data_IF_643271445722
#
_entry.id   IF_643271445722
#
_cell.length_a   1.000
_cell.length_b   1.000
_cell.length_c   1.000
_cell.angle_alpha   90.00
_cell.angle_beta   90.00
_cell.angle_gamma   90.00
#
_symmetry.space_group_name_H-M   'P 1'
#
loop_
_entity.id
_entity.type
_entity.pdbx_description
1 polymer ?
#
# COMPACT_ATOMS: atom_id res chain seq x y z
N UNK A 1 -17.46 3.16 4.98
CA UNK A 1 -18.20 2.62 6.41
C UNK A 1 -18.11 3.85 6.94
N UNK A 2 -17.76 4.60 6.86
CA UNK A 2 -17.86 6.51 7.75
C UNK A 2 -19.15 6.85 6.96
N UNK A 3 -20.08 6.65 5.97
CA UNK A 3 -21.45 7.04 5.80
C UNK A 3 -22.51 5.88 6.40
N UNK A 4 -22.04 4.78 6.91
CA UNK A 4 -22.88 3.84 7.47
C UNK A 4 -23.45 3.89 9.04
N UNK A 5 -24.25 3.87 8.98
CA UNK A 5 -24.77 3.49 10.63
C UNK A 5 -23.61 2.72 11.32
N UNK A 6 -23.45 2.70 12.66
CA UNK A 6 -23.36 1.84 13.21
C UNK A 6 -24.10 0.57 12.91
N UNK A 7 -24.76 0.60 13.78
CA UNK A 7 -25.87 -0.78 13.12
C UNK A 7 -25.63 -1.26 12.06
N UNK A 8 -25.69 -0.86 10.52
CA UNK A 8 -25.46 -1.48 9.50
C UNK A 8 -23.93 -2.07 9.29
N UNK A 9 -23.00 -1.10 10.13
CA UNK A 9 -21.12 -1.94 10.00
C UNK A 9 -21.84 -2.78 11.22
N UNK A 10 -22.12 -3.28 12.20
CA UNK A 10 -22.33 -4.55 12.78
C UNK A 10 -22.86 -5.58 12.11
N UNK A 11 -24.04 -5.03 11.25
CA UNK A 11 -24.55 -6.19 10.55
C UNK A 11 -23.98 -6.92 9.26
N UNK A 12 -23.28 -5.69 8.89
CA UNK A 12 -22.05 -6.36 7.44
C UNK A 12 -21.19 -7.16 8.28
N UNK A 13 -20.55 -6.68 9.51
CA UNK A 13 -19.59 -7.24 10.10
C UNK A 13 -20.18 -9.41 10.57
N UNK A 14 -21.04 -9.16 11.39
CA UNK A 14 -21.35 -10.41 11.96
C UNK A 14 -21.84 -11.44 10.49
N UNK A 15 -22.13 -10.90 9.55
CA UNK A 15 -22.62 -11.16 7.97
C UNK A 15 -21.55 -11.71 7.73
N UNK A 16 -20.60 -11.77 7.16
CA UNK A 16 -19.59 -11.61 6.85
C UNK A 16 -19.63 -11.30 5.56
N UNK A 17 -20.00 -9.83 5.30
CA UNK A 17 -20.92 -9.21 3.75
C UNK A 17 -19.64 -9.20 2.57
N UNK A 18 -18.61 -8.83 3.17
CA UNK A 18 -17.23 -8.40 2.67
C UNK A 18 -16.24 -8.87 2.84
N UNK A 19 -15.09 -9.21 2.07
CA UNK A 19 -13.75 -9.83 1.96
C UNK A 19 -12.76 -8.94 2.96
N UNK A 20 -12.73 -7.83 2.87
CA UNK A 20 -11.83 -7.11 3.40
C UNK A 20 -12.03 -5.49 4.17
N UNK A 21 -12.12 -5.01 4.78
CA UNK A 21 -12.38 -4.00 5.90
C UNK A 21 -11.25 -2.84 5.26
N UNK A 22 -11.21 -1.96 4.60
CA UNK A 22 -10.33 -0.44 4.18
C UNK A 22 -10.62 0.27 5.50
N UNK A 23 -9.70 -0.14 6.56
CA UNK A 23 -9.22 0.73 7.66
C UNK A 23 -8.72 2.29 7.12
N UNK A 24 -7.83 2.32 6.85
CA UNK A 24 -7.33 3.43 6.19
C UNK A 24 -7.58 3.49 4.37
N UNK A 25 -7.79 4.65 4.55
CA UNK A 25 -8.08 5.83 3.43
C UNK A 25 -7.54 7.14 3.07
N UNK A 26 -7.63 7.79 1.81
CA UNK A 26 -6.93 8.92 1.63
C UNK A 26 -6.79 10.06 2.05
N UNK A 27 -5.75 10.77 1.50
CA UNK A 27 -5.59 11.87 2.70
C UNK A 27 -6.65 13.06 3.38
N UNK A 28 -7.82 12.98 2.68
CA UNK A 28 -8.84 13.81 3.08
C UNK A 28 -9.63 13.18 4.10
N UNK A 29 -9.10 11.82 4.76
CA UNK A 29 -9.83 11.46 5.58
C UNK A 29 -9.69 11.07 6.94
N UNK A 30 -8.20 12.03 7.49
CA UNK A 30 -7.31 11.30 8.61
C UNK A 30 -8.74 11.23 10.06
N UNK A 31 -9.52 11.86 9.88
CA UNK A 31 -11.00 11.73 11.37
C UNK A 31 -11.17 10.01 10.78
N UNK A 32 -11.60 9.72 9.37
CA UNK A 32 -12.75 8.45 9.76
C UNK A 32 -11.31 7.86 9.72
N UNK A 33 -9.80 7.59 9.01
CA UNK A 33 -9.05 6.74 9.17
C UNK A 33 -8.80 6.27 10.54
N UNK A 34 -9.08 7.66 11.82
CA UNK A 34 -8.87 7.48 13.60
C UNK A 34 -10.31 6.40 13.78
N UNK A 35 -11.64 6.97 13.46
CA UNK A 35 -12.35 6.21 13.52
C UNK A 35 -12.83 4.75 13.37
N UNK A 36 -12.15 4.23 11.77
CA UNK A 36 -12.13 3.45 11.21
C UNK A 36 -11.28 2.49 12.08
N UNK A 37 -10.45 3.02 12.86
CA UNK A 37 -9.12 2.14 13.26
C UNK A 37 -9.41 1.95 14.56
N UNK A 38 -9.82 2.76 15.36
CA UNK A 38 -10.93 2.26 16.86
C UNK A 38 -11.97 0.86 16.34
N UNK A 39 -12.61 1.44 15.42
CA UNK A 39 -13.75 0.38 14.99
C UNK A 39 -12.93 -0.79 15.10
N UNK A 40 -12.06 -1.17 14.25
CA UNK A 40 -11.66 -2.35 14.22
C UNK A 40 -10.68 -3.08 15.05
N UNK A 41 -10.59 -1.86 16.17
CA UNK A 41 -9.94 -2.93 17.20
C UNK A 41 -11.32 -3.17 17.98
N UNK A 42 -11.92 -2.46 18.21
CA UNK A 42 -13.29 -2.85 18.90
C UNK A 42 -13.93 -4.21 18.44
N UNK A 43 -14.01 -4.44 17.27
CA UNK A 43 -14.76 -5.98 16.42
C UNK A 43 -13.94 -6.28 17.14
N UNK A 44 -12.88 -6.33 17.03
CA UNK A 44 -11.41 -7.23 17.40
C UNK A 44 -11.66 -7.80 19.00
N UNK A 45 -12.33 -7.04 19.56
CA UNK A 45 -12.38 -6.99 20.99
C UNK A 45 -13.90 -7.98 21.06
N UNK A 46 -14.50 -7.64 20.45
CA UNK A 46 -15.82 -8.27 20.52
C UNK A 46 -15.78 -9.86 19.88
N UNK A 47 -14.70 -10.10 18.95
CA UNK A 47 -14.53 -11.81 19.03
C UNK A 47 -14.30 -11.77 17.12
N UNK A 48 -14.66 -10.20 16.60
CA UNK A 48 -14.64 -10.60 15.28
C UNK A 48 -13.53 -10.29 14.27
N UNK A 49 -13.03 -11.04 13.43
CA UNK A 49 -12.01 -11.16 12.91
C UNK A 49 -12.35 -11.03 11.34
N UNK A 50 -11.87 -10.53 10.31
CA UNK A 50 -11.43 -10.04 8.67
C UNK A 50 -10.34 -9.25 8.88
N UNK A 51 -9.81 -8.93 7.68
CA UNK A 51 -8.73 -9.02 6.66
C UNK A 51 -9.18 -6.85 6.63
N UNK A 52 -7.84 -6.77 6.72
CA UNK A 52 -7.78 -5.20 6.67
C UNK A 52 -6.71 -4.56 5.43
N UNK A 53 -7.01 -3.96 4.40
CA UNK A 53 -7.12 -2.93 3.59
C UNK A 53 -6.68 -1.93 3.99
N UNK A 54 -5.42 -0.64 3.21
CA UNK A 54 -5.32 0.48 3.03
C UNK A 54 -5.55 1.10 1.45
N UNK A 55 -5.92 1.86 1.15
CA UNK A 55 -6.08 2.45 -0.12
C UNK A 55 -6.12 4.13 -0.19
N UNK A 56 -5.22 4.16 -1.67
CA UNK A 56 -5.22 5.79 -1.69
C UNK A 56 -6.62 6.92 -2.01
N UNK A 57 -7.49 5.67 -1.96
CA UNK A 57 -8.88 6.70 -2.86
C UNK A 57 -8.51 7.54 -3.82
N UNK A 58 -7.53 7.20 -4.79
CA UNK A 58 -7.08 8.15 -5.85
C UNK A 58 -8.16 7.91 -7.19
N UNK A 59 -8.69 9.09 -7.35
CA UNK A 59 -9.86 9.33 -8.28
C UNK A 59 -9.05 9.66 -9.70
N UNK A 60 -7.83 9.94 -10.10
CA UNK A 60 -6.90 10.30 -10.62
C UNK A 60 -6.08 10.12 -11.25
N UNK A 61 -5.08 10.04 -12.58
CA UNK A 61 -3.66 9.95 -12.55
C UNK A 61 -2.71 11.02 -13.16
N UNK A 62 -3.49 12.37 -12.08
CA UNK A 62 -3.04 13.59 -12.84
C UNK A 62 -1.83 14.17 -11.66
N UNK A 63 -0.58 14.84 -12.11
CA UNK A 63 0.18 15.36 -11.36
C UNK A 63 -0.21 16.17 -10.08
N UNK A 64 -1.58 16.57 -10.18
CA UNK A 64 -1.58 17.11 -9.08
C UNK A 64 -2.33 16.30 -8.20
N UNK A 65 -2.89 14.92 -8.34
CA UNK A 65 -3.36 14.34 -7.36
C UNK A 65 -2.31 13.49 -6.70
N UNK A 66 -2.16 14.65 -5.50
CA UNK A 66 -0.95 13.91 -4.21
C UNK A 66 -1.56 12.74 -3.71
N UNK A 67 -2.78 12.14 -4.12
CA UNK A 67 -3.24 11.30 -3.00
C UNK A 67 -2.95 9.41 -3.22
N UNK A 68 -1.84 9.06 -4.21
CA UNK A 68 -1.04 8.10 -4.37
C UNK A 68 -0.11 7.89 -3.90
N UNK A 69 0.50 8.45 -2.62
CA UNK A 69 1.36 8.19 -1.56
C UNK A 69 0.85 8.35 -0.34
N UNK A 70 -0.16 7.77 -0.10
CA UNK A 70 -1.66 8.27 1.47
C UNK A 70 -1.43 7.29 1.94
N UNK A 71 -2.11 6.12 1.86
CA UNK A 71 -2.15 5.01 2.19
C UNK A 71 -2.35 3.88 1.53
N UNK A 72 -1.82 2.56 1.80
CA UNK A 72 -1.66 1.82 0.78
C UNK A 72 -1.79 0.34 1.50
N UNK A 73 -1.60 -0.64 0.66
CA UNK A 73 -1.79 -2.23 1.43
C UNK A 73 -0.44 -3.07 1.25
N UNK A 74 0.25 -3.16 2.17
CA UNK A 74 1.44 -4.53 2.55
C UNK A 74 0.50 -5.81 2.26
N UNK A 75 0.89 -6.47 1.13
CA UNK A 75 0.14 -7.70 0.91
C UNK A 75 1.23 -8.83 0.93
N UNK A 76 1.59 -9.47 2.00
CA UNK A 76 2.06 -10.95 1.88
C UNK A 76 1.95 -12.10 0.87
N UNK A 77 2.23 -11.86 0.12
CA UNK A 77 2.20 -13.27 -1.21
C UNK A 77 3.25 -14.01 -1.04
N UNK A 78 2.94 -15.40 -1.49
CA UNK A 78 4.29 -16.15 -1.75
C UNK A 78 4.73 -16.05 -3.41
N UNK A 79 3.16 -15.16 -3.83
CA UNK A 79 3.47 -15.10 -5.35
C UNK A 79 2.60 -13.80 -6.15
N UNK A 80 3.29 -13.19 -7.12
CA UNK A 80 2.99 -12.03 -7.72
C UNK A 80 1.73 -12.48 -8.66
N UNK A 81 0.69 -13.01 -8.56
CA UNK A 81 -0.40 -13.60 -9.00
C UNK A 81 -1.55 -13.30 -8.55
N UNK A 82 -3.06 -12.15 -9.11
CA UNK A 82 -3.79 -12.08 -8.83
C UNK A 82 -4.58 -13.59 -7.52
N UNK A 83 -4.89 -14.19 -8.11
CA UNK A 83 -5.15 -15.12 -6.76
C UNK A 83 -4.78 -14.97 -5.65
N UNK A 84 -3.16 -15.43 -5.90
CA UNK A 84 -2.53 -15.48 -4.79
C UNK A 84 -2.51 -14.40 -4.19
N UNK A 85 -2.44 -12.80 -4.15
CA UNK A 85 -2.68 -11.87 -3.79
C UNK A 85 -3.82 -11.73 -3.04
N UNK A 86 -4.94 -12.20 -3.79
CA UNK A 86 -6.56 -11.92 -2.86
C UNK A 86 -6.48 -12.88 -2.06
N UNK A 87 -5.92 -14.28 -2.03
CA UNK A 87 -6.33 -15.47 -0.91
C UNK A 87 -5.40 -14.93 0.36
N UNK A 88 -3.75 -14.13 0.15
CA UNK A 88 -3.24 -13.41 0.93
C UNK A 88 -3.96 -12.46 1.76
N UNK A 89 -4.46 -11.72 1.04
CA UNK A 89 -5.73 -10.62 1.75
C UNK A 89 -6.70 -11.62 2.81
N UNK A 90 -7.41 -12.66 2.24
CA UNK A 90 -8.58 -13.30 3.08
C UNK A 90 -8.06 -13.70 4.22
N UNK A 91 -6.33 -14.48 3.96
CA UNK A 91 -5.86 -15.05 5.16
C UNK A 91 -5.09 -14.12 5.84
N UNK A 92 -5.75 -12.75 6.43
CA UNK A 92 -5.25 -11.90 7.26
C UNK A 92 -3.36 -11.80 6.57
N UNK A 93 -2.92 -11.89 5.53
CA UNK A 93 -1.49 -11.39 5.25
C UNK A 93 -1.71 -10.13 4.41
N UNK A 94 -2.50 -8.88 5.14
CA UNK A 94 -2.04 -8.13 4.82
C UNK A 94 -2.16 -7.03 5.69
N UNK A 95 -1.37 -5.87 5.41
CA UNK A 95 -1.28 -4.42 6.29
C UNK A 95 -1.45 -3.45 5.48
N UNK A 96 -2.69 -2.80 6.14
CA UNK A 96 -2.95 -1.13 5.94
C UNK A 96 -1.83 -0.20 5.84
N UNK A 97 -1.27 0.57 5.82
CA UNK A 97 -0.36 1.38 5.81
C UNK A 97 -0.95 2.77 5.57
N UNK A 98 -0.49 3.85 6.36
CA UNK A 98 -1.11 5.54 6.21
C UNK A 98 0.62 5.57 6.30
N UNK A 99 1.39 6.21 5.37
CA UNK A 99 2.70 6.92 5.53
C UNK A 99 2.58 8.22 5.28
N UNK A 100 1.29 8.78 5.68
CA UNK A 100 1.20 10.93 5.42
C UNK A 100 1.23 10.82 7.02
N UNK A 101 0.96 10.56 8.18
CA UNK A 101 1.21 10.51 9.14
C UNK A 101 2.82 10.36 9.24
N UNK A 102 3.85 11.11 10.09
CA UNK A 102 5.47 10.92 10.48
C UNK A 102 5.36 9.91 11.32
N UNK A 103 4.22 9.32 11.73
CA UNK A 103 4.09 8.15 12.67
C UNK A 103 3.85 6.82 11.95
N UNK A 104 3.79 7.09 10.68
CA UNK A 104 3.92 5.46 9.94
C UNK A 104 2.74 4.57 10.61
N UNK A 105 1.44 4.58 10.78
CA UNK A 105 0.49 3.93 11.43
C UNK A 105 0.17 2.65 10.61
N UNK A 106 0.19 1.20 11.17
CA UNK A 106 0.48 0.04 10.49
C UNK A 106 -1.21 -0.72 11.13
N UNK A 107 -1.89 -0.80 10.26
CA UNK A 107 -2.77 -1.68 11.01
C UNK A 107 -3.48 -3.25 10.33
N UNK A 108 -2.86 -4.63 10.88
CA UNK A 108 -3.30 -5.71 10.50
C UNK A 108 -2.77 -6.72 11.67
N UNK A 109 -2.43 -7.91 11.58
CA UNK A 109 -1.67 -8.61 12.31
C UNK A 109 -0.51 -8.25 12.65
N UNK A 110 -0.16 -9.15 13.97
CA UNK A 110 0.91 -7.82 14.77
C UNK A 110 2.42 -8.37 14.21
N UNK A 111 2.60 -9.57 13.33
CA UNK A 111 3.76 -10.30 12.81
C UNK A 111 3.89 -9.95 11.70
N UNK A 112 2.91 -9.09 10.95
CA UNK A 112 2.87 -8.54 9.35
C UNK A 112 3.17 -6.95 9.91
N UNK A 113 2.65 -6.60 10.74
CA UNK A 113 3.14 -5.03 11.51
C UNK A 113 4.38 -5.03 11.33
N UNK A 114 4.89 -5.99 12.61
CA UNK A 114 6.61 -6.14 12.69
C UNK A 114 6.95 -6.22 11.25
N UNK A 115 7.23 -6.57 10.26
CA UNK A 115 7.83 -7.00 8.86
C UNK A 115 7.48 -5.38 8.30
N UNK A 116 6.25 -5.14 8.07
CA UNK A 116 6.11 -3.67 7.71
C UNK A 116 6.79 -2.29 8.22
N UNK A 117 6.73 -2.58 9.24
CA UNK A 117 7.72 -1.42 10.17
C UNK A 117 9.03 -1.67 9.53
N UNK A 118 9.61 -3.09 9.72
CA UNK A 118 10.77 -3.14 8.86
C UNK A 118 10.75 -2.60 7.55
N UNK A 119 10.42 -3.21 6.43
CA UNK A 119 9.78 -2.59 4.94
C UNK A 119 9.95 -1.24 5.35
N UNK A 120 9.19 -0.60 5.87
CA UNK A 120 8.82 0.90 5.52
C UNK A 120 10.31 1.55 6.21
N UNK A 121 10.92 1.12 6.96
CA UNK A 121 11.72 1.94 7.82
C UNK A 121 13.58 1.80 6.64
N UNK A 122 13.74 0.40 6.32
CA UNK A 122 15.00 0.16 5.60
C UNK A 122 14.56 -0.80 3.89
N UNK A 123 13.75 -0.94 3.65
CA UNK A 123 13.22 -1.23 2.38
C UNK A 123 12.82 0.30 1.02
N UNK A 124 11.42 0.22 1.80
CA UNK A 124 10.91 1.31 0.64
C UNK A 124 11.41 2.89 0.59
N UNK A 125 12.32 3.31 1.29
CA UNK A 125 12.85 4.23 1.03
C UNK A 125 13.72 4.44 -0.23
N UNK A 126 14.58 3.38 -0.26
CA UNK A 126 15.74 2.54 -1.28
C UNK A 126 14.84 2.33 -2.45
N UNK A 127 13.58 1.51 -2.50
CA UNK A 127 12.64 1.31 -3.18
C UNK A 127 12.10 2.41 -4.14
N UNK A 128 11.69 3.48 -3.42
CA UNK A 128 11.02 3.88 -3.46
C UNK A 128 11.76 5.62 -4.49
N UNK A 129 12.94 5.76 -3.94
CA UNK A 129 13.97 6.50 -4.77
C UNK A 129 14.55 5.79 -6.18
N UNK A 130 14.80 4.84 -6.08
CA UNK A 130 15.46 3.80 -7.18
C UNK A 130 13.89 4.11 -8.08
N UNK A 131 12.26 3.58 -8.01
CA UNK A 131 11.33 3.76 -8.70
C UNK A 131 10.99 5.57 -9.60
N UNK A 132 11.47 6.63 -8.21
CA UNK A 132 11.42 7.82 -8.42
C UNK A 132 12.16 8.49 -10.00
N UNK A 133 13.44 7.77 -9.70
CA UNK A 133 14.61 8.24 -10.67
C UNK A 133 14.24 7.46 -12.04
N UNK A 134 13.60 5.86 -12.04
CA UNK A 134 13.36 5.35 -13.07
C UNK A 134 12.34 6.17 -14.20
N UNK A 135 11.18 6.04 -13.24
CA UNK A 135 10.26 7.20 -13.60
C UNK A 135 10.33 8.35 -14.32
N UNK A 136 11.10 9.27 -13.70
CA UNK A 136 11.79 10.64 -13.84
C UNK A 136 12.77 10.20 -15.50
N UNK A 137 13.24 9.32 -15.73
CA UNK A 137 13.97 9.03 -16.85
C UNK A 137 12.81 8.31 -17.85
N UNK A 138 11.97 7.93 -17.55
CA UNK A 138 11.04 7.17 -18.75
C UNK A 138 10.33 8.08 -18.96
N UNK A 139 9.80 9.03 -18.01
CA UNK A 139 9.54 10.39 -18.69
C UNK A 139 10.15 11.45 -19.42
N UNK A 140 11.53 11.72 -18.86
CA UNK A 140 11.84 11.86 -20.23
C UNK A 140 12.52 11.39 -21.75
N UNK A 141 12.47 9.78 -21.04
CA UNK A 141 12.84 9.58 -22.81
C UNK A 141 11.67 9.22 -23.94
N UNK A 142 10.26 9.64 -23.18
CA UNK A 142 9.06 9.80 -23.58
C UNK A 142 8.56 10.97 -24.05
N UNK A 143 8.98 11.94 -23.83
CA UNK A 143 8.83 13.84 -23.77
C UNK A 143 9.81 14.49 -23.83
N UNK A 144 11.00 14.24 -23.75
CA UNK A 144 12.47 15.10 -23.44
C UNK A 144 12.62 15.38 -25.24
N UNK A 145 13.60 16.30 -25.14
CA UNK A 145 14.12 16.46 -26.40
C UNK A 145 14.84 15.30 -27.25
N UNK A 146 15.66 15.49 -28.33
CA UNK A 146 16.30 13.83 -28.66
C UNK A 146 17.57 13.69 -28.22
N UNK A 147 17.99 14.28 -27.74
CA UNK A 147 19.20 14.12 -26.64
C UNK A 147 19.16 13.70 -25.32
N UNK A 148 18.34 14.67 -24.92
CA UNK A 148 17.52 14.19 -23.69
C UNK A 148 16.69 12.72 -23.57
N UNK A 149 15.96 12.43 -24.40
CA UNK A 149 15.56 10.87 -24.68
C UNK A 149 16.36 10.17 -25.37
N UNK A 150 17.68 10.28 -25.76
CA UNK A 150 19.17 9.22 -25.85
C UNK A 150 19.59 8.95 -24.52
N UNK A 151 20.16 10.37 -23.77
CA UNK A 151 20.63 9.85 -22.45
C UNK A 151 19.99 9.33 -21.65
N UNK A 152 18.61 9.58 -21.48
CA UNK A 152 17.40 8.79 -20.54
C UNK A 152 17.31 7.63 -20.94
N UNK A 153 17.06 6.98 -22.00
CA UNK A 153 17.59 5.73 -22.85
C UNK A 153 18.64 4.67 -22.08
N UNK A 154 20.12 5.80 -22.43
CA UNK A 154 21.07 5.18 -21.72
C UNK A 154 21.54 5.01 -20.87
N UNK A 155 20.52 5.09 -19.69
CA UNK A 155 21.01 5.75 -18.26
C UNK A 155 19.95 4.64 -17.98
N UNK A 156 18.95 4.47 -18.91
CA UNK A 156 17.92 3.29 -18.33
C UNK A 156 18.16 1.92 -18.39
N UNK A 157 19.03 1.80 -19.49
CA UNK A 157 19.74 0.69 -19.97
C UNK A 157 20.73 -0.06 -18.93
N UNK A 158 21.86 1.01 -18.31
CA UNK A 158 22.66 0.66 -17.50
C UNK A 158 22.05 0.30 -16.03
N UNK A 159 20.68 0.88 -15.74
CA UNK A 159 19.98 0.81 -14.80
C UNK A 159 19.06 -0.69 -14.36
N UNK A 160 19.08 -1.23 -15.55
CA UNK A 160 18.58 -2.54 -15.96
C UNK A 160 19.40 -4.04 -15.64
N UNK A 161 17.87 -4.11 -14.46
CA UNK A 161 18.38 -5.02 -13.18
C UNK A 161 18.92 -4.39 -12.20
N UNK A 162 18.50 -3.25 -12.04
CA UNK A 162 19.30 -2.98 -10.60
C UNK A 162 17.71 -3.49 -9.19
N UNK A 163 16.64 -3.23 -9.29
CA UNK A 163 15.76 -3.06 -8.74
C UNK A 163 15.43 -5.00 -8.34
N UNK A 164 15.66 -5.69 -9.50
CA UNK A 164 15.58 -7.08 -9.34
C UNK A 164 17.33 -7.69 -8.09
N UNK A 165 18.12 -7.03 -8.03
CA UNK A 165 19.48 -6.59 -6.97
C UNK A 165 19.10 -6.57 -5.74
N UNK A 166 18.00 -5.41 -5.79
CA UNK A 166 17.60 -4.91 -4.29
C UNK A 166 16.49 -5.91 -4.29
N UNK A 167 15.84 -6.63 -4.13
CA UNK A 167 14.81 -7.51 -4.32
C UNK A 167 15.70 -8.33 -3.72
N UNK A 168 16.58 -8.94 -4.18
CA UNK A 168 17.44 -10.85 -4.02
C UNK A 168 18.05 -9.91 -2.55
N UNK A 169 18.43 -8.88 -2.23
CA UNK A 169 19.01 -8.53 -0.80
C UNK A 169 18.15 -8.23 0.40
N UNK A 170 17.03 -8.17 -0.23
CA UNK A 170 16.19 -8.06 1.32
C UNK A 170 15.05 -9.38 0.84
N UNK A 171 14.57 -10.30 0.21
CA UNK A 171 13.83 -11.00 0.07
C UNK A 171 14.63 -12.04 -0.65
N UNK A 172 14.51 -13.59 0.48
CA UNK A 172 15.33 -14.53 -0.25
C UNK A 172 13.86 -15.22 -1.73
N UNK A 173 14.52 -15.26 -2.63
CA UNK A 173 13.16 -15.98 -3.82
C UNK A 173 14.08 -16.87 -4.66
#
# INVERSE_FOLDING_TARGET
AFHVSDALNDWLVENKIFDAFEVLGGERYFEQNGYQTVRYYEDRARGFKYPVVGSTDSHSCTPENKGAYICSTIVFSPENERKALIDSIRNFRSVAVDTISKEFRLVGEMRYVRYGCFLLKNYFPIHDDACFEEGRLMKQAIYGTEDERQDAINTLTVMNGRMKKMLKKYFAF
#
